data_IF_040878411521
#
_entry.id   IF_040878411521
#
_cell.length_a   1.000
_cell.length_b   1.000
_cell.length_c   1.000
_cell.angle_alpha   90.00
_cell.angle_beta   90.00
_cell.angle_gamma   90.00
#
_symmetry.space_group_name_H-M   'P 1'
#
loop_
_entity.id
_entity.type
_entity.pdbx_description
1 polymer ?
#
# COMPACT_ATOMS: atom_id res chain seq x y z
N UNK A 1 -13.67 27.91 31.38
CA UNK A 1 -13.56 27.49 29.76
C UNK A 1 -12.94 26.34 29.44
N UNK A 2 -13.73 24.55 29.69
CA UNK A 2 -12.76 22.97 29.36
C UNK A 2 -12.28 23.62 27.95
N UNK A 3 -11.17 23.73 27.45
CA UNK A 3 -10.70 22.97 26.10
C UNK A 3 -9.87 21.87 26.16
N UNK A 4 -11.32 21.14 25.24
CA UNK A 4 -10.81 19.88 24.31
C UNK A 4 -10.26 19.74 23.61
N UNK A 5 -8.96 20.07 23.81
CA UNK A 5 -7.90 19.52 22.56
C UNK A 5 -7.90 18.15 22.15
N UNK A 6 -8.54 17.38 22.03
CA UNK A 6 -8.82 15.83 21.12
C UNK A 6 -7.40 15.98 20.65
N UNK A 7 -6.38 15.27 21.44
CA UNK A 7 -5.17 14.57 20.51
C UNK A 7 -5.52 14.10 19.41
N UNK A 8 -5.24 14.00 18.60
CA UNK A 8 -5.17 13.16 17.25
C UNK A 8 -4.05 12.51 17.12
N UNK A 9 -4.69 10.90 17.84
CA UNK A 9 -3.56 9.90 17.95
C UNK A 9 -2.94 9.98 16.35
N UNK A 10 -2.27 10.17 15.63
CA UNK A 10 -1.35 9.98 14.48
C UNK A 10 -1.90 8.58 14.02
N UNK A 11 -2.60 8.78 12.87
CA UNK A 11 -3.22 7.39 12.30
C UNK A 11 -1.42 6.59 12.09
N UNK A 12 -1.64 5.21 12.52
CA UNK A 12 -0.46 4.44 12.46
C UNK A 12 -0.26 4.33 11.09
N UNK A 13 0.92 4.88 10.54
CA UNK A 13 1.27 4.52 9.38
C UNK A 13 1.58 3.19 9.29
N UNK A 14 0.55 2.55 8.45
CA UNK A 14 0.90 1.28 7.56
C UNK A 14 1.80 1.64 6.88
N UNK A 15 3.33 1.15 6.66
CA UNK A 15 4.58 1.16 5.32
C UNK A 15 3.50 1.13 4.10
N UNK A 16 4.05 1.93 3.10
CA UNK A 16 3.12 2.31 2.04
C UNK A 16 3.39 1.27 1.37
N UNK A 17 4.29 0.41 1.14
CA UNK A 17 4.33 -0.87 0.40
C UNK A 17 3.26 -2.32 1.30
N UNK A 18 3.15 -2.20 2.14
CA UNK A 18 2.42 -3.60 2.82
C UNK A 18 1.51 -3.84 2.24
N UNK A 19 0.24 -2.94 1.55
CA UNK A 19 -0.67 -3.31 0.39
C UNK A 19 0.29 -3.83 -0.35
N UNK A 20 0.44 -2.99 -1.88
CA UNK A 20 1.02 -3.52 -2.69
C UNK A 20 2.13 -4.89 -3.01
N UNK A 21 2.45 -4.74 -1.98
CA UNK A 21 3.61 -6.32 -1.83
C UNK A 21 2.80 -7.68 -1.69
N UNK A 22 1.52 -7.16 -0.72
CA UNK A 22 0.38 -8.16 -0.55
C UNK A 22 -0.34 -8.76 -1.62
N UNK A 23 -0.24 -7.83 -2.28
CA UNK A 23 -1.38 -7.80 -3.48
C UNK A 23 -0.43 -8.80 -4.60
N UNK A 24 1.06 -8.18 -4.88
CA UNK A 24 2.13 -9.17 -5.62
C UNK A 24 1.96 -10.21 -5.36
N UNK A 25 2.47 -11.04 -4.13
CA UNK A 25 2.00 -12.20 -3.22
C UNK A 25 1.20 -12.89 -3.78
N UNK A 26 -0.22 -12.27 -3.41
CA UNK A 26 -1.04 -12.74 -3.72
C UNK A 26 -1.69 -13.16 -5.12
N UNK A 27 -1.43 -12.18 -6.22
CA UNK A 27 -1.57 -12.06 -7.22
C UNK A 27 -0.79 -13.20 -8.17
N UNK A 28 0.60 -13.03 -7.52
CA UNK A 28 1.55 -13.92 -8.09
C UNK A 28 1.08 -15.68 -7.84
N UNK A 29 0.79 -15.96 -6.13
CA UNK A 29 0.15 -17.12 -5.50
C UNK A 29 -0.80 -17.30 -6.81
N UNK A 30 -1.76 -16.25 -6.99
CA UNK A 30 -3.08 -17.01 -7.73
C UNK A 30 -2.58 -17.65 -9.54
N UNK A 31 -1.57 -16.65 -9.58
CA UNK A 31 -0.30 -17.20 -11.26
C UNK A 31 -0.25 -18.73 -11.06
N UNK A 32 0.22 -19.19 -10.06
CA UNK A 32 0.75 -20.32 -10.13
C UNK A 32 -0.34 -21.18 -9.82
N UNK A 33 -1.70 -20.91 -9.10
CA UNK A 33 -2.35 -21.73 -8.91
C UNK A 33 -3.48 -22.15 -10.17
N UNK A 34 -3.58 -20.61 -10.72
CA UNK A 34 -4.18 -20.86 -12.04
C UNK A 34 -3.97 -20.94 -13.30
N UNK A 35 -2.43 -21.23 -13.56
CA UNK A 35 -1.55 -21.59 -14.63
C UNK A 35 -0.65 -22.78 -14.36
N UNK A 36 -0.05 -22.67 -13.65
CA UNK A 36 0.94 -23.73 -13.26
C UNK A 36 0.27 -25.23 -12.85
N UNK A 37 -0.63 -25.27 -11.91
CA UNK A 37 -1.61 -25.91 -11.21
C UNK A 37 -2.42 -26.62 -12.20
N UNK A 38 -2.70 -28.31 -12.43
CA UNK A 38 -3.44 -28.73 -12.86
C UNK A 38 -4.54 -30.11 -12.56
N UNK A 39 -4.48 -29.30 -11.34
CA UNK A 39 -5.18 -30.76 -10.35
C UNK A 39 -6.45 -30.19 -11.07
N UNK A 40 -7.23 -31.90 -11.30
CA UNK A 40 -8.38 -31.72 -11.85
C UNK A 40 -9.93 -31.51 -10.57
N UNK A 41 -9.59 -31.48 -9.37
CA UNK A 41 -10.29 -31.02 -8.54
C UNK A 41 -10.40 -29.94 -8.13
N UNK A 42 -9.65 -29.19 -8.58
CA UNK A 42 -9.43 -27.52 -8.63
C UNK A 42 -10.22 -26.85 -9.34
N UNK A 43 -10.64 -27.36 -10.15
CA UNK A 43 -11.02 -26.78 -11.57
C UNK A 43 -11.95 -25.28 -11.48
N UNK A 44 -12.74 -25.29 -10.06
CA UNK A 44 -13.87 -24.62 -9.94
C UNK A 44 -13.43 -22.93 -9.03
N UNK A 45 -11.97 -23.35 -8.41
CA UNK A 45 -11.53 -22.34 -8.14
C UNK A 45 -10.33 -21.84 -9.62
N UNK A 46 -10.28 -21.89 -10.35
CA UNK A 46 -9.04 -22.22 -11.28
C UNK A 46 -9.37 -20.66 -12.31
N UNK A 47 -10.67 -20.40 -12.28
CA UNK A 47 -11.09 -19.51 -13.16
C UNK A 47 -11.00 -18.31 -11.97
N UNK A 48 -11.16 -18.06 -10.84
CA UNK A 48 -11.51 -16.90 -10.10
C UNK A 48 -9.42 -16.75 -9.68
N UNK A 49 -8.79 -17.68 -9.25
CA UNK A 49 -7.33 -17.41 -9.78
C UNK A 49 -6.21 -16.94 -10.93
N UNK A 50 -7.59 -17.68 -11.84
CA UNK A 50 -6.87 -17.02 -13.04
C UNK A 50 -7.58 -15.45 -13.48
N UNK A 51 -8.54 -14.92 -13.09
CA UNK A 51 -9.20 -13.91 -13.18
C UNK A 51 -8.23 -12.79 -11.99
N UNK A 52 -8.25 -13.30 -11.03
CA UNK A 52 -7.43 -12.52 -9.36
C UNK A 52 -6.25 -12.56 -10.09
N UNK A 53 -5.28 -13.26 -10.58
CA UNK A 53 -4.17 -13.34 -11.21
C UNK A 53 -4.13 -12.03 -12.20
N UNK A 54 -5.17 -12.04 -13.35
CA UNK A 54 -4.84 -10.86 -14.46
C UNK A 54 -5.62 -9.64 -13.48
N UNK A 55 -6.48 -9.43 -12.80
CA UNK A 55 -6.35 -8.35 -12.11
C UNK A 55 -5.33 -7.88 -11.08
N UNK A 56 -4.96 -8.77 -10.02
CA UNK A 56 -4.07 -8.25 -9.46
C UNK A 56 -2.89 -7.71 -9.36
N UNK A 57 -1.68 -8.67 -10.56
CA UNK A 57 -0.78 -8.39 -10.73
C UNK A 57 -0.36 -6.74 -11.17
N UNK A 58 -1.59 -6.44 -12.47
CA UNK A 58 -1.69 -5.23 -13.28
C UNK A 58 -1.94 -4.25 -11.91
N UNK A 59 -2.87 -4.32 -10.85
CA UNK A 59 -3.19 -3.59 -9.80
C UNK A 59 -2.34 -3.55 -8.64
N UNK A 60 -1.18 -4.60 -8.31
CA UNK A 60 0.11 -4.56 -7.79
C UNK A 60 1.24 -3.44 -8.35
N UNK A 61 1.12 -3.55 -9.74
CA UNK A 61 2.22 -2.81 -10.59
C UNK A 61 1.78 -1.13 -10.26
N UNK A 62 0.39 -0.58 -10.89
CA UNK A 62 0.50 0.63 -10.36
C UNK A 62 0.01 1.03 -9.37
N UNK A 63 -0.20 0.41 -8.12
CA UNK A 63 -0.07 0.44 -6.61
C UNK A 63 1.45 1.03 -6.50
N UNK A 64 2.29 0.37 -6.91
CA UNK A 64 3.81 0.52 -6.39
C UNK A 64 4.09 1.58 -7.13
N UNK A 65 3.44 1.65 -8.42
CA UNK A 65 4.36 2.69 -9.13
C UNK A 65 3.78 4.35 -8.24
N UNK A 66 2.43 4.05 -8.13
CA UNK A 66 1.74 5.74 -7.08
C UNK A 66 2.40 5.63 -5.96
N UNK A 67 2.56 4.67 -5.06
CA UNK A 67 3.11 4.72 -3.91
C UNK A 67 4.65 5.25 -4.52
N UNK A 68 5.62 4.99 -5.70
CA UNK A 68 7.08 5.56 -5.67
C UNK A 68 7.12 7.00 -5.96
N UNK A 69 5.49 7.52 -6.67
CA UNK A 69 5.44 8.51 -6.78
C UNK A 69 5.36 9.36 -5.89
N UNK A 70 4.31 8.98 -4.85
CA UNK A 70 4.42 9.54 -3.55
C UNK A 70 5.40 9.94 -2.37
N UNK A 71 5.98 9.06 -2.41
CA UNK A 71 7.52 9.35 -1.77
C UNK A 71 8.36 10.09 -2.12
N UNK A 72 8.07 10.43 -3.73
CA UNK A 72 8.91 11.44 -4.25
C UNK A 72 8.51 13.03 -3.97
N UNK A 73 7.28 13.21 -4.10
CA UNK A 73 6.25 14.09 -3.44
C UNK A 73 6.60 14.72 -2.12
N UNK A 74 6.89 13.96 -1.09
CA UNK A 74 6.81 13.85 0.42
C UNK A 74 8.63 14.31 0.62
N UNK A 75 9.08 13.77 -0.29
CA UNK A 75 10.99 14.42 0.26
C UNK A 75 10.79 16.05 -0.53
N UNK A 76 9.86 16.10 -1.45
CA UNK A 76 10.04 17.55 -2.25
C UNK A 76 9.42 19.07 -1.23
N UNK A 77 8.80 17.87 -0.03
CA UNK A 77 8.08 19.06 1.09
C UNK A 77 9.38 19.76 1.44
N UNK A 78 9.32 21.42 0.99
CA UNK A 78 11.12 21.83 2.18
C UNK A 78 10.42 21.70 3.15
N UNK A 79 11.37 21.30 4.64
CA UNK A 79 11.52 21.60 5.63
C UNK A 79 10.98 23.07 6.07
N UNK A 80 9.87 23.14 6.34
CA UNK A 80 9.94 24.75 7.37
C UNK A 80 10.41 24.06 8.50
N UNK A 81 11.49 24.18 8.47
CA UNK A 81 11.57 24.55 9.53
C UNK A 81 11.54 25.91 10.52
N UNK A 82 10.10 25.91 10.82
CA UNK A 82 10.12 27.00 11.72
C UNK A 82 10.47 26.44 12.94
N UNK A 83 11.79 27.02 13.25
CA UNK A 83 12.39 27.02 14.41
C UNK A 83 11.35 28.18 15.00
N UNK A 84 11.27 28.03 16.70
CA UNK A 84 10.23 29.01 16.99
C UNK A 84 11.82 29.63 17.89
N UNK A 85 11.67 30.95 17.55
CA UNK A 85 12.45 31.61 18.17
C UNK A 85 12.01 32.23 19.51
N UNK A 86 11.92 31.45 20.76
CA UNK A 86 11.88 31.94 22.13
C UNK A 86 13.10 32.61 22.14
N UNK A 87 13.38 33.97 22.21
CA UNK A 87 14.12 35.00 23.06
C UNK A 87 13.71 35.90 23.79
N UNK A 88 13.90 35.57 25.39
CA UNK A 88 13.65 36.14 26.04
C UNK A 88 14.74 37.60 26.63
N UNK A 89 13.98 38.68 26.51
CA UNK A 89 14.09 40.04 27.75
C UNK A 89 13.71 40.77 27.01
#
# INVERSE_FOLDING_TARGET
MADNSKEKIPAPEIGPFVFPTLLAIFGLWCFYDGWLTSNPSMQEHQLLNRIGSLILIPWAILDFIRTRRNQKADRTSPINEETPKEEDT
#
